data_IF_794603002104
#
_entry.id   IF_794603002104
#
_cell.length_a   1.000
_cell.length_b   1.000
_cell.length_c   1.000
_cell.angle_alpha   90.00
_cell.angle_beta   90.00
_cell.angle_gamma   90.00
#
_symmetry.space_group_name_H-M   'P 1'
#
loop_
_entity.id
_entity.type
_entity.pdbx_description
1 polymer ?
#
# COMPACT_ATOMS: atom_id res chain seq x y z
N UNK A 1 24.19 -28.59 -17.96
CA UNK A 1 23.57 -27.53 -18.48
C UNK A 1 22.23 -27.18 -18.36
N UNK A 2 21.18 -28.63 -18.49
CA UNK A 2 20.77 -28.23 -18.41
C UNK A 2 19.63 -28.33 -17.11
N UNK A 3 20.16 -28.68 -16.24
CA UNK A 3 19.82 -28.46 -14.56
C UNK A 3 19.68 -27.27 -13.92
N UNK A 4 21.06 -26.31 -14.77
CA UNK A 4 21.47 -24.81 -14.51
C UNK A 4 20.49 -23.99 -15.00
N UNK A 5 19.76 -24.06 -16.09
CA UNK A 5 18.74 -23.41 -17.18
C UNK A 5 17.57 -23.68 -16.27
N UNK A 6 17.52 -24.99 -15.56
CA UNK A 6 15.90 -25.20 -14.76
C UNK A 6 16.15 -24.62 -13.59
N UNK A 7 17.06 -24.29 -13.00
CA UNK A 7 17.18 -22.99 -12.35
C UNK A 7 16.63 -21.64 -12.32
N UNK A 8 17.54 -20.95 -13.75
CA UNK A 8 17.74 -19.87 -13.93
C UNK A 8 16.20 -19.54 -14.69
N UNK A 9 15.16 -20.47 -14.99
CA UNK A 9 13.69 -20.47 -14.84
C UNK A 9 13.06 -20.05 -14.18
N UNK A 10 13.34 -20.44 -13.12
CA UNK A 10 12.35 -20.51 -11.58
C UNK A 10 12.52 -19.05 -11.55
N UNK A 11 14.09 -18.01 -11.47
CA UNK A 11 13.81 -16.78 -10.99
C UNK A 11 13.46 -16.09 -11.79
N UNK A 12 12.82 -15.95 -12.95
CA UNK A 12 11.94 -15.07 -13.82
C UNK A 12 11.06 -14.71 -13.22
N UNK A 13 10.01 -15.66 -12.77
CA UNK A 13 8.93 -15.57 -12.40
C UNK A 13 8.38 -15.18 -11.16
N UNK A 14 9.72 -14.03 -10.50
CA UNK A 14 9.00 -13.58 -9.13
C UNK A 14 9.55 -11.69 -9.52
N UNK A 15 9.28 -11.28 -10.82
CA UNK A 15 9.72 -10.14 -10.72
C UNK A 15 8.41 -9.40 -11.28
N UNK A 16 7.29 -10.13 -11.30
CA UNK A 16 5.92 -9.34 -12.16
C UNK A 16 4.87 -8.93 -10.75
N UNK A 17 5.34 -8.61 -9.93
CA UNK A 17 4.57 -8.03 -8.86
C UNK A 17 4.65 -7.19 -7.92
N UNK A 18 5.51 -6.26 -8.18
CA UNK A 18 6.03 -4.85 -7.53
C UNK A 18 5.21 -3.69 -7.81
N UNK A 19 4.37 -3.63 -7.01
CA UNK A 19 3.32 -2.61 -7.29
C UNK A 19 3.69 -1.24 -6.66
N UNK A 20 4.08 -0.20 -7.44
CA UNK A 20 4.93 0.78 -7.36
C UNK A 20 3.31 1.69 -6.23
N UNK A 21 3.92 2.21 -5.01
CA UNK A 21 2.57 2.77 -4.43
C UNK A 21 2.91 3.88 -5.22
N UNK A 22 1.69 5.48 -5.51
CA UNK A 22 1.28 6.19 -5.93
C UNK A 22 0.89 7.49 -4.63
N UNK A 23 1.86 8.44 -4.48
CA UNK A 23 2.19 9.36 -3.95
C UNK A 23 0.44 10.10 -4.37
N UNK A 24 0.07 10.51 -3.13
CA UNK A 24 -1.78 10.93 -3.46
C UNK A 24 -1.85 12.52 -3.88
N UNK A 25 -0.52 12.76 -3.17
CA UNK A 25 -0.29 14.58 -2.86
C UNK A 25 1.40 15.31 -2.91
N UNK A 26 1.75 14.91 -3.87
CA UNK A 26 3.13 15.17 -4.57
C UNK A 26 3.98 16.47 -3.72
N UNK A 27 3.00 17.64 -4.09
CA UNK A 27 3.09 19.06 -3.93
C UNK A 27 2.83 19.29 -2.30
N UNK A 28 2.35 18.36 -1.65
CA UNK A 28 1.88 18.65 0.20
C UNK A 28 0.17 18.24 -0.30
N UNK A 29 -0.50 18.31 1.37
CA UNK A 29 -1.82 18.26 1.02
C UNK A 29 -2.62 19.27 1.07
N UNK A 30 -3.70 19.35 0.56
CA UNK A 30 -4.22 21.07 0.64
C UNK A 30 -4.97 21.14 1.80
N UNK A 31 -4.72 22.50 1.67
CA UNK A 31 -4.82 22.92 3.24
C UNK A 31 -3.75 22.98 3.92
N UNK A 32 -2.85 22.01 3.99
CA UNK A 32 -1.97 22.09 4.74
C UNK A 32 -0.92 23.07 4.81
N UNK A 33 -0.82 23.68 6.28
CA UNK A 33 0.49 24.91 6.13
C UNK A 33 1.28 24.45 6.85
N UNK A 34 1.53 23.37 7.74
CA UNK A 34 2.62 22.80 8.33
C UNK A 34 2.62 21.27 7.88
N UNK A 35 3.57 20.14 7.60
CA UNK A 35 4.11 19.24 6.91
C UNK A 35 3.98 18.16 8.66
N UNK A 36 2.97 17.26 8.65
CA UNK A 36 2.60 16.59 9.92
C UNK A 36 3.69 15.65 10.18
N UNK A 37 3.60 14.86 10.82
CA UNK A 37 5.18 13.35 10.85
C UNK A 37 4.27 12.29 11.05
N UNK A 38 3.86 11.76 10.82
CA UNK A 38 3.42 10.39 10.76
C UNK A 38 3.60 10.08 12.06
N UNK A 39 3.01 9.10 12.97
CA UNK A 39 3.18 8.49 14.31
C UNK A 39 2.27 7.00 13.87
N UNK A 40 3.06 6.61 14.77
CA UNK A 40 3.27 4.97 15.06
C UNK A 40 2.59 4.52 16.44
N UNK A 41 1.43 4.07 16.68
CA UNK A 41 1.29 3.81 18.19
C UNK A 41 1.13 2.25 18.39
N UNK A 42 1.84 1.21 19.09
CA UNK A 42 1.19 -0.03 19.74
C UNK A 42 0.91 -0.25 21.02
N UNK A 43 0.96 1.05 21.52
CA UNK A 43 0.64 0.96 23.14
C UNK A 43 -1.05 0.60 23.83
N UNK A 44 -2.08 0.94 23.12
CA UNK A 44 -3.53 0.44 23.07
C UNK A 44 -3.93 -0.51 22.93
N UNK A 45 -5.38 -1.10 23.02
CA UNK A 45 -5.83 -2.47 23.23
C UNK A 45 -5.14 -3.70 22.07
N UNK A 46 -5.62 -5.17 22.88
CA UNK A 46 -4.79 -6.02 21.69
C UNK A 46 -6.22 -6.53 21.16
N UNK A 47 -5.98 -6.86 19.76
CA UNK A 47 -7.12 -8.11 19.63
C UNK A 47 -6.10 -9.00 19.11
N UNK A 48 -7.41 -10.04 19.59
CA UNK A 48 -6.92 -11.40 19.70
C UNK A 48 -5.69 -11.79 19.74
N UNK A 49 -5.09 -10.98 21.69
CA UNK A 49 -3.82 -10.95 21.84
C UNK A 49 -2.72 -9.92 21.36
N UNK A 50 -2.84 -9.85 20.10
CA UNK A 50 -2.07 -9.32 19.02
C UNK A 50 -1.79 -7.87 19.26
N UNK A 51 -1.05 -6.52 19.13
CA UNK A 51 -0.72 -5.11 19.64
C UNK A 51 -1.29 -4.85 18.27
N UNK A 52 -2.09 -3.71 18.09
CA UNK A 52 -2.77 -3.55 16.99
C UNK A 52 -1.96 -2.11 16.51
N UNK A 53 -1.55 -1.71 15.37
CA UNK A 53 -0.95 -0.45 14.83
C UNK A 53 -1.25 0.85 14.80
N UNK A 54 -1.67 1.89 15.14
CA UNK A 54 -2.62 3.17 14.95
C UNK A 54 -1.44 3.78 14.49
N UNK A 55 -1.76 4.32 13.39
CA UNK A 55 -1.22 5.58 12.50
C UNK A 55 -2.29 6.25 12.69
N UNK A 56 -1.56 7.65 13.14
CA UNK A 56 -1.49 9.13 13.38
C UNK A 56 -0.89 9.91 12.18
N UNK A 57 -1.53 11.56 11.74
CA UNK A 57 -0.43 12.38 11.29
C UNK A 57 0.08 11.89 10.03
N UNK A 58 -0.83 10.90 9.26
CA UNK A 58 -0.24 9.97 7.91
C UNK A 58 0.12 11.81 6.79
N UNK A 59 1.28 11.90 6.77
CA UNK A 59 2.40 12.54 5.95
C UNK A 59 1.95 12.81 4.50
N UNK A 60 2.58 11.18 3.95
CA UNK A 60 2.85 10.99 2.77
C UNK A 60 1.48 10.03 2.35
N UNK A 61 0.41 10.29 2.12
CA UNK A 61 -0.87 8.84 2.02
C UNK A 61 -0.53 8.93 0.40
N UNK A 62 -0.79 7.44 0.54
CA UNK A 62 -0.47 6.51 -0.77
C UNK A 62 -1.41 5.95 -1.27
N UNK A 63 -1.32 5.75 -2.76
CA UNK A 63 -2.88 4.82 -3.32
C UNK A 63 -2.37 3.81 -4.23
N UNK A 64 -2.37 2.37 -3.95
CA UNK A 64 -2.11 1.36 -4.44
C UNK A 64 -3.09 1.23 -5.65
N UNK A 65 -2.87 0.70 -7.14
CA UNK A 65 -3.40 0.56 -7.97
C UNK A 65 -3.27 -0.57 -8.18
N UNK A 66 -4.57 -0.98 -8.41
CA UNK A 66 -4.77 -2.95 -9.14
C UNK A 66 -5.56 -2.90 -10.40
N UNK A 67 -4.82 -2.21 -11.51
CA UNK A 67 -5.28 -2.68 -12.67
C UNK A 67 -6.69 -4.16 -12.70
N UNK A 68 -7.55 -4.05 -13.78
CA UNK A 68 -8.17 -4.94 -13.84
C UNK A 68 -7.61 -5.91 -15.60
N UNK A 69 -7.37 -6.93 -15.37
CA UNK A 69 -6.41 -7.64 -16.80
C UNK A 69 -7.09 -7.15 -17.96
N UNK A 70 -6.34 -6.71 -18.79
CA UNK A 70 -6.42 -5.78 -20.21
C UNK A 70 -7.60 -6.34 -20.69
N UNK A 71 -7.90 -7.79 -20.83
CA UNK A 71 -9.18 -8.34 -21.59
C UNK A 71 -10.37 -8.28 -20.96
N UNK A 72 -10.27 -7.77 -19.60
CA UNK A 72 -11.67 -7.35 -19.13
C UNK A 72 -11.77 -6.14 -18.09
N UNK A 73 -11.35 -5.17 -18.61
CA UNK A 73 -11.12 -3.51 -18.07
C UNK A 73 -11.76 -3.13 -18.60
N UNK A 74 -12.83 -2.10 -18.05
CA UNK A 74 -14.07 -1.63 -18.93
C UNK A 74 -13.76 -0.28 -18.35
N UNK A 75 -12.45 0.09 -18.19
CA UNK A 75 -12.25 1.26 -17.82
C UNK A 75 -12.71 2.31 -16.31
N UNK A 76 -13.95 1.61 -16.04
CA UNK A 76 -14.31 1.32 -14.73
C UNK A 76 -13.16 1.53 -13.19
N UNK A 77 -13.28 2.30 -12.46
CA UNK A 77 -12.11 2.72 -11.48
C UNK A 77 -12.85 2.30 -10.22
N UNK A 78 -12.62 1.98 -8.98
CA UNK A 78 -12.99 2.27 -7.80
C UNK A 78 -12.21 2.54 -6.94
N UNK A 79 -12.19 3.55 -5.99
CA UNK A 79 -11.67 4.03 -4.79
C UNK A 79 -11.85 3.32 -3.19
N UNK A 80 -11.17 2.73 -2.71
CA UNK A 80 -11.14 2.17 -1.80
C UNK A 80 -10.70 2.82 -0.69
N UNK A 81 -11.43 3.24 0.18
CA UNK A 81 -10.54 4.13 1.50
C UNK A 81 -11.25 3.23 2.61
N UNK A 82 -9.84 2.45 3.11
CA UNK A 82 -10.31 1.59 4.27
C UNK A 82 -10.76 2.31 5.73
N UNK A 83 -11.28 0.94 6.07
CA UNK A 83 -11.70 1.67 7.65
C UNK A 83 -10.59 1.63 8.66
N UNK A 84 -11.22 2.32 10.13
CA UNK A 84 -10.22 2.60 11.08
C UNK A 84 -10.80 3.82 11.80
N UNK A 85 -11.63 4.55 11.14
CA UNK A 85 -12.59 5.52 12.24
C UNK A 85 -12.16 6.56 12.49
N UNK A 86 -10.67 6.97 12.11
CA UNK A 86 -9.51 7.86 13.11
C UNK A 86 -9.55 7.58 14.64
N UNK A 87 -9.85 6.26 15.08
CA UNK A 87 -9.93 6.06 16.64
C UNK A 87 -9.74 4.22 16.92
N UNK A 88 -9.00 3.61 16.30
CA UNK A 88 -8.85 2.63 15.99
C UNK A 88 -7.43 1.75 17.03
#
# INVERSE_FOLDING_TARGET
>A
MKKYLFIFSLLSTMVMAQETPILLFPDGAPGETTKMKQKDDLSGNKVAGCPVLRISDVSEPTLTFFPAPADNNSGATIIVNPGGGYNI
#
